data_IF_749482700453
#
_entry.id   IF_749482700453
#
_cell.length_a   1.000
_cell.length_b   1.000
_cell.length_c   1.000
_cell.angle_alpha   90.00
_cell.angle_beta   90.00
_cell.angle_gamma   90.00
#
_symmetry.space_group_name_H-M   'P 1'
#
loop_
_entity.id
_entity.type
_entity.pdbx_description
1 polymer ?
#
# COMPACT_ATOMS: atom_id res chain seq x y z
N UNK A 1 -3.91 -18.25 -2.32
CA UNK A 1 -4.24 -16.69 -2.23
C UNK A 1 -4.04 -16.64 -1.14
N UNK A 2 -2.11 -16.06 -0.91
CA UNK A 2 -1.77 -15.75 0.01
C UNK A 2 -1.53 -14.42 0.20
N UNK A 3 -1.83 -13.58 1.42
CA UNK A 3 -1.81 -12.06 1.27
C UNK A 3 -0.88 -11.89 2.77
N UNK A 4 -0.13 -11.67 1.97
CA UNK A 4 1.21 -10.75 2.91
C UNK A 4 0.55 -9.62 4.03
N UNK A 5 0.85 -9.60 5.10
CA UNK A 5 -0.17 -8.60 6.31
C UNK A 5 1.33 -8.11 6.94
N UNK A 6 1.02 -6.54 6.51
CA UNK A 6 1.69 -6.05 7.63
C UNK A 6 0.81 -4.49 8.44
N UNK A 7 1.29 -4.33 9.39
CA UNK A 7 0.78 -3.30 10.52
C UNK A 7 1.40 -2.33 10.09
N UNK A 8 0.70 -1.10 10.13
CA UNK A 8 1.31 0.58 10.16
C UNK A 8 0.27 1.28 10.60
N UNK A 9 0.67 2.63 10.50
CA UNK A 9 -0.13 3.81 11.02
C UNK A 9 -0.55 4.63 10.17
N UNK A 10 -1.87 4.71 10.08
CA UNK A 10 -2.47 6.13 8.55
C UNK A 10 -2.09 7.31 9.49
N UNK A 11 -1.99 8.60 9.02
CA UNK A 11 -1.60 9.92 9.44
C UNK A 11 -3.44 10.23 9.56
N UNK A 12 -4.01 11.12 10.59
CA UNK A 12 -5.29 11.52 10.97
C UNK A 12 -5.52 12.75 11.54
N UNK A 13 -4.55 13.64 11.06
CA UNK A 13 -4.57 14.78 11.63
C UNK A 13 -3.27 14.80 12.83
N UNK A 14 -3.62 14.78 14.39
CA UNK A 14 -2.35 14.45 15.10
C UNK A 14 -2.85 12.86 15.67
N UNK A 15 -3.80 12.17 15.23
CA UNK A 15 -3.62 11.03 15.55
C UNK A 15 -2.98 10.05 14.54
N UNK A 16 -2.98 8.82 14.92
CA UNK A 16 -1.84 7.95 14.50
C UNK A 16 -2.85 6.37 14.23
N UNK A 17 -4.00 6.18 13.72
CA UNK A 17 -5.07 5.10 14.06
C UNK A 17 -3.77 3.70 13.16
N UNK A 18 -4.17 2.71 13.71
CA UNK A 18 -3.60 1.51 13.72
C UNK A 18 -4.50 0.46 12.56
N UNK A 19 -3.24 0.31 11.22
CA UNK A 19 -3.85 0.22 9.97
C UNK A 19 -3.09 -1.09 10.01
N UNK A 20 -4.26 -2.46 8.54
CA UNK A 20 -3.55 -3.12 8.02
C UNK A 20 -3.52 -2.97 6.61
N UNK A 21 -2.30 -3.35 6.48
CA UNK A 21 -2.29 -3.19 4.38
C UNK A 21 -1.74 -4.75 4.13
N UNK A 22 -2.58 -4.80 3.39
CA UNK A 22 -2.45 -6.36 2.15
C UNK A 22 -1.89 -6.51 1.26
N UNK A 23 -1.07 -7.08 1.09
CA UNK A 23 -0.35 -7.25 -0.32
C UNK A 23 -0.66 -8.63 -1.08
N UNK A 24 -0.85 -8.42 -2.53
CA UNK A 24 -0.92 -10.26 -2.90
C UNK A 24 -0.31 -10.25 -4.32
N UNK A 25 0.54 -11.00 -4.47
CA UNK A 25 1.42 -11.15 -5.79
C UNK A 25 0.75 -12.02 -6.87
N UNK A 26 0.39 -11.93 -7.73
CA UNK A 26 -0.26 -12.92 -8.61
C UNK A 26 0.70 -12.74 -10.20
N UNK A 27 0.91 -13.92 -10.86
CA UNK A 27 1.20 -14.42 -12.20
C UNK A 27 0.48 -13.48 -13.03
N UNK A 28 1.38 -12.81 -14.16
CA UNK A 28 0.56 -11.63 -15.38
C UNK A 28 2.14 -10.95 -15.98
N UNK A 29 0.76 -9.86 -16.65
CA UNK A 29 2.32 -8.69 -16.93
C UNK A 29 2.10 -7.44 -15.65
N UNK A 30 3.59 -7.38 -15.85
CA UNK A 30 4.07 -6.33 -14.72
C UNK A 30 2.61 -5.24 -14.38
N UNK A 31 2.35 -5.01 -13.40
CA UNK A 31 0.97 -4.31 -13.17
C UNK A 31 1.31 -3.59 -11.47
N UNK A 32 0.70 -2.89 -10.78
CA UNK A 32 0.63 -2.36 -9.32
C UNK A 32 0.05 -1.38 -9.13
N UNK A 33 -1.34 -1.72 -8.59
CA UNK A 33 -2.03 -0.97 -8.07
C UNK A 33 -2.37 -0.97 -6.39
N UNK A 34 -2.47 -0.02 -6.34
CA UNK A 34 -2.90 0.52 -4.69
C UNK A 34 -4.51 1.18 -4.42
N UNK A 35 -4.94 -0.13 -3.27
CA UNK A 35 -7.11 0.44 -3.68
C UNK A 35 -7.14 0.65 -2.03
N UNK A 36 -8.32 0.85 -1.69
CA UNK A 36 -8.53 0.91 -0.49
C UNK A 36 -8.43 2.75 0.04
N UNK A 37 -9.15 3.57 -1.12
CA UNK A 37 -8.92 5.03 -0.99
C UNK A 37 -7.62 5.48 -0.71
N UNK A 38 -6.55 5.25 -0.93
CA UNK A 38 -5.20 5.84 -0.94
C UNK A 38 -5.23 7.55 -1.02
N UNK A 39 -4.06 8.16 -0.26
CA UNK A 39 -4.03 9.37 -0.03
C UNK A 39 -2.84 9.35 -1.56
N UNK A 40 -2.51 10.96 -1.74
CA UNK A 40 -1.45 11.01 -2.36
C UNK A 40 -0.25 10.25 -2.65
N UNK A 41 0.40 10.74 -2.04
CA UNK A 41 1.79 9.93 -1.17
C UNK A 41 1.82 8.93 -0.88
N UNK A 42 0.68 7.91 -0.69
CA UNK A 42 0.67 6.28 -0.60
C UNK A 42 0.43 6.17 -2.61
N UNK A 43 -0.50 7.06 -3.01
CA UNK A 43 -0.32 6.49 -4.31
C UNK A 43 0.81 7.28 -5.05
N UNK A 44 2.37 7.76 -5.06
CA UNK A 44 3.11 8.11 -5.18
C UNK A 44 4.40 7.23 -4.99
N UNK A 45 4.04 6.23 -3.87
CA UNK A 45 5.14 5.75 -3.00
C UNK A 45 5.35 4.37 -4.33
N UNK A 46 4.13 4.32 -4.93
CA UNK A 46 4.76 3.14 -6.34
C UNK A 46 5.47 3.11 -6.45
N UNK A 47 5.77 4.61 -7.36
CA UNK A 47 6.57 4.82 -8.33
C UNK A 47 8.01 4.85 -7.86
N UNK A 48 8.02 5.33 -6.44
CA UNK A 48 9.60 5.37 -5.78
C UNK A 48 9.70 3.46 -5.53
N UNK A 49 9.28 2.62 -4.99
CA UNK A 49 9.40 1.89 -5.08
C UNK A 49 9.57 0.95 -6.19
N UNK A 50 9.28 1.28 -7.73
CA UNK A 50 9.51 0.80 -8.96
C UNK A 50 11.04 1.29 -9.34
N UNK A 51 11.67 2.15 -8.87
CA UNK A 51 12.75 3.04 -8.88
C UNK A 51 14.27 2.59 -7.93
N UNK A 52 13.46 2.07 -7.00
CA UNK A 52 14.40 1.16 -5.97
C UNK A 52 15.47 -0.06 -6.89
#
# INVERSE_FOLDING_TARGET
MELSVVYSRALAGIEAPLVRVETHLSNGLPAFSIVGLPETAVRESRDRVRSA
#
